data_IF_521644155635
#
_entry.id   IF_521644155635
#
_cell.length_a   1.000
_cell.length_b   1.000
_cell.length_c   1.000
_cell.angle_alpha   90.00
_cell.angle_beta   90.00
_cell.angle_gamma   90.00
#
_symmetry.space_group_name_H-M   'P 1'
#
loop_
_entity.id
_entity.type
_entity.pdbx_description
1 polymer ?
#
# COMPACT_ATOMS: atom_id res chain seq x y z
N UNK A 1 11.27 -1.53 30.77
CA UNK A 1 10.50 -2.21 31.41
C UNK A 1 9.38 -1.51 30.70
N UNK A 2 8.38 -2.46 29.99
CA UNK A 2 6.87 -2.01 29.13
C UNK A 2 5.97 -1.40 30.05
N UNK A 3 5.72 0.00 29.78
CA UNK A 3 4.87 0.76 29.93
C UNK A 3 3.35 -0.06 30.11
N UNK A 4 2.86 -0.99 29.18
CA UNK A 4 1.82 -1.34 28.88
C UNK A 4 1.60 -3.11 29.61
N UNK A 5 0.58 -3.25 30.38
CA UNK A 5 -0.13 -4.00 30.95
C UNK A 5 -0.47 -5.28 30.11
N UNK A 6 -0.05 -6.37 30.87
CA UNK A 6 0.12 -7.93 29.86
C UNK A 6 -1.72 -8.33 29.68
N UNK A 7 -1.67 -8.75 29.40
CA UNK A 7 -3.38 -9.91 29.51
C UNK A 7 -3.58 -10.38 30.72
N UNK A 8 -2.79 -11.50 31.28
CA UNK A 8 -2.14 -11.96 32.75
C UNK A 8 -2.47 -10.60 33.89
N UNK A 9 -1.81 -9.74 33.43
CA UNK A 9 -1.83 -8.41 34.56
C UNK A 9 -3.33 -7.77 34.67
N UNK A 10 -3.75 -7.21 33.02
CA UNK A 10 -5.85 -7.52 33.44
C UNK A 10 -6.39 -8.51 34.46
N UNK A 11 -5.86 -10.05 33.98
CA UNK A 11 -7.15 -11.01 34.74
C UNK A 11 -6.54 -10.81 36.43
N UNK A 12 -5.40 -10.49 36.77
CA UNK A 12 -5.24 -10.12 38.00
C UNK A 12 -5.62 -9.19 38.81
N UNK A 13 -5.92 -8.00 37.74
CA UNK A 13 -6.51 -6.78 38.77
C UNK A 13 -8.21 -6.86 38.09
N UNK A 14 -8.70 -7.88 37.57
CA UNK A 14 -10.10 -8.03 37.29
C UNK A 14 -10.29 -8.97 39.04
N UNK A 15 -9.52 -10.21 39.08
CA UNK A 15 -9.59 -11.02 40.78
C UNK A 15 -9.52 -10.23 41.35
N UNK A 16 -8.58 -8.91 41.80
CA UNK A 16 -8.19 -8.53 42.80
C UNK A 16 -9.71 -6.96 42.99
N UNK A 17 -10.41 -7.09 41.95
CA UNK A 17 -11.49 -5.66 41.99
C UNK A 17 -12.93 -6.45 42.34
N UNK A 18 -12.80 -8.23 42.03
CA UNK A 18 -13.81 -8.47 43.16
C UNK A 18 -13.59 -8.90 44.43
N UNK A 19 -12.35 -9.07 44.75
CA UNK A 19 -11.86 -9.41 46.34
C UNK A 19 -11.61 -7.60 47.01
N UNK A 20 -12.81 -6.69 46.18
CA UNK A 20 -12.86 -5.50 46.96
C UNK A 20 -10.86 -5.09 46.91
N UNK A 21 -10.09 -5.14 46.65
CA UNK A 21 -8.69 -5.02 47.09
C UNK A 21 -8.11 -3.26 46.08
N UNK A 22 -7.67 -2.64 46.93
CA UNK A 22 -6.86 -1.47 46.72
C UNK A 22 -6.09 -0.99 45.50
N UNK A 23 -5.98 0.22 44.80
CA UNK A 23 -5.39 0.13 43.88
C UNK A 23 -3.85 -0.25 44.24
N UNK A 24 -3.51 0.13 45.65
CA UNK A 24 -2.09 0.56 45.87
C UNK A 24 -1.86 -1.49 46.17
N UNK A 25 -2.51 -2.06 46.95
CA UNK A 25 -2.42 -3.81 46.83
C UNK A 25 -2.33 -4.17 45.17
N UNK A 26 -2.96 -3.38 44.58
CA UNK A 26 -3.21 -4.40 43.02
C UNK A 26 -1.55 -4.27 42.01
N UNK A 27 -1.33 -2.98 42.50
CA UNK A 27 0.04 -2.31 42.24
C UNK A 27 1.34 -2.95 42.86
N UNK A 28 1.36 -2.91 44.03
CA UNK A 28 1.90 -3.94 44.61
C UNK A 28 2.72 -5.23 43.97
N UNK A 29 1.24 -6.20 44.29
CA UNK A 29 1.13 -7.00 43.89
C UNK A 29 1.68 -7.20 41.98
N UNK A 30 1.75 -6.38 41.26
CA UNK A 30 2.04 -6.36 39.33
C UNK A 30 3.44 -5.76 39.53
N UNK A 31 3.80 -4.85 40.45
CA UNK A 31 5.22 -3.94 40.39
C UNK A 31 4.35 -2.85 39.48
N UNK A 32 3.48 -2.66 39.54
CA UNK A 32 2.81 -1.10 38.86
C UNK A 32 2.42 0.27 40.40
N UNK A 33 2.62 0.95 39.94
CA UNK A 33 1.84 2.55 40.76
C UNK A 33 0.95 2.51 40.53
N UNK A 34 0.07 2.59 41.85
CA UNK A 34 -1.63 2.71 41.99
C UNK A 34 -1.95 3.68 40.94
N UNK A 35 -1.66 4.58 40.69
CA UNK A 35 -2.19 5.86 39.30
C UNK A 35 -2.37 4.97 38.33
N UNK A 36 -1.36 3.64 37.52
CA UNK A 36 -1.44 2.82 36.72
C UNK A 36 -2.54 2.27 36.94
N UNK A 37 -3.26 1.77 37.57
CA UNK A 37 -4.30 1.08 38.10
C UNK A 37 -5.37 1.82 37.79
N UNK A 38 -5.56 2.26 38.59
CA UNK A 38 -6.75 3.37 38.45
C UNK A 38 -7.11 4.18 37.27
N UNK A 39 -5.74 4.38 36.22
CA UNK A 39 -6.28 5.04 35.08
C UNK A 39 -6.45 3.62 34.10
N UNK A 40 -5.64 2.90 34.13
CA UNK A 40 -6.76 1.26 33.39
C UNK A 40 -7.85 1.29 33.13
N UNK A 41 -8.21 0.94 34.88
CA UNK A 41 -9.71 0.85 34.93
C UNK A 41 -10.32 1.52 35.06
N UNK A 42 -9.99 3.30 34.81
CA UNK A 42 -11.10 4.38 34.61
C UNK A 42 -11.22 4.56 33.19
N UNK A 43 -10.06 3.71 32.39
CA UNK A 43 -10.27 4.09 30.75
C UNK A 43 -10.95 3.41 30.07
N UNK A 44 -10.70 1.55 31.06
CA UNK A 44 -11.37 0.87 30.18
C UNK A 44 -12.25 -0.27 30.45
N UNK A 45 -13.56 0.37 31.58
CA UNK A 45 -14.49 -0.14 32.19
C UNK A 45 -15.52 0.13 31.17
N UNK A 46 -16.80 -0.15 31.09
CA UNK A 46 -17.58 0.13 30.35
C UNK A 46 -19.41 -0.61 31.32
N UNK A 47 -19.60 0.33 30.39
CA UNK A 47 -21.07 0.26 31.30
C UNK A 47 -22.46 -0.62 30.81
N UNK A 48 -22.90 -1.32 31.86
CA UNK A 48 -23.68 -2.53 31.42
C UNK A 48 -25.28 -2.28 31.63
N UNK A 49 -26.01 -2.09 31.14
CA UNK A 49 -27.39 -2.16 31.36
C UNK A 49 -28.36 -3.66 31.89
N UNK A 50 -27.90 -3.75 32.47
CA UNK A 50 -28.51 -5.14 33.05
C UNK A 50 -29.47 -5.15 34.50
N UNK A 51 -30.61 -6.40 34.31
CA UNK A 51 -31.02 -6.53 35.56
C UNK A 51 -30.72 -7.67 36.43
N UNK A 52 -31.77 -8.16 37.19
CA UNK A 52 -31.99 -9.38 37.80
C UNK A 52 -32.51 -10.26 37.51
N UNK A 53 -33.29 -11.32 37.54
CA UNK A 53 -34.24 -12.16 36.97
C UNK A 53 -35.63 -11.65 37.91
N UNK A 54 -36.53 -11.50 36.71
CA UNK A 54 -38.01 -11.07 36.86
C UNK A 54 -37.77 -9.38 37.45
N UNK A 55 -37.06 -8.79 37.35
CA UNK A 55 -36.67 -7.59 37.88
C UNK A 55 -35.55 -6.61 36.60
N UNK A 56 -35.88 -6.05 35.28
CA UNK A 56 -34.80 -5.55 34.31
C UNK A 56 -34.00 -4.47 35.06
N UNK A 57 -33.24 -3.48 34.00
CA UNK A 57 -32.43 -2.63 34.06
C UNK A 57 -33.27 -1.44 34.22
N UNK A 58 -33.25 -0.80 35.69
CA UNK A 58 -34.33 0.27 35.83
C UNK A 58 -33.55 1.49 36.77
N UNK A 59 -33.45 2.52 35.73
CA UNK A 59 -32.33 3.24 36.82
C UNK A 59 -33.15 4.62 37.52
N UNK A 60 -34.43 4.26 37.97
CA UNK A 60 -35.48 5.45 38.45
C UNK A 60 -34.93 4.91 40.07
N UNK A 61 -34.99 6.43 41.06
CA UNK A 61 -34.61 6.35 41.93
C UNK A 61 -35.81 6.13 42.58
N UNK A 62 -37.38 6.25 42.14
CA UNK A 62 -38.63 5.50 42.66
C UNK A 62 -39.12 4.10 42.11
N UNK A 63 -38.29 3.19 41.25
CA UNK A 63 -38.38 2.04 40.90
C UNK A 63 -38.67 1.16 41.94
N UNK A 64 -38.20 1.27 43.46
CA UNK A 64 -38.58 0.04 44.36
C UNK A 64 -39.94 0.74 44.88
N UNK A 65 -40.55 1.89 44.93
CA UNK A 65 -41.77 2.35 46.00
C UNK A 65 -42.57 2.94 44.41
N UNK A 66 -42.38 2.64 43.20
CA UNK A 66 -43.55 2.76 42.10
C UNK A 66 -44.88 2.26 42.24
N UNK A 67 -45.49 3.21 42.26
CA UNK A 67 -46.98 2.46 41.71
C UNK A 67 -47.95 3.19 40.40
N UNK A 68 -47.01 3.51 39.91
CA UNK A 68 -47.47 4.16 38.33
C UNK A 68 -47.89 2.45 37.78
N UNK A 69 -48.86 2.59 36.85
CA UNK A 69 -49.09 1.65 35.53
C UNK A 69 -49.86 2.53 34.27
N UNK A 70 -49.15 1.01 33.73
CA UNK A 70 -49.92 1.57 31.90
C UNK A 70 -49.58 3.16 31.48
N UNK A 71 -48.08 3.57 32.08
CA UNK A 71 -47.70 4.98 31.45
C UNK A 71 -47.39 5.06 29.66
N UNK A 72 -47.14 3.78 29.52
CA UNK A 72 -46.85 3.48 28.32
C UNK A 72 -47.87 3.46 27.20
N UNK A 73 -49.01 3.28 27.97
CA UNK A 73 -50.57 3.17 26.89
C UNK A 73 -50.68 1.87 26.28
N UNK A 74 -51.23 2.08 25.37
CA UNK A 74 -50.97 0.78 24.49
C UNK A 74 -49.86 0.47 23.39
N UNK A 75 -48.70 0.79 23.84
CA UNK A 75 -47.29 0.19 23.28
C UNK A 75 -46.31 0.18 23.82
N UNK A 76 -47.23 -0.30 25.15
CA UNK A 76 -46.12 -1.18 25.95
C UNK A 76 -46.22 -2.27 25.24
N UNK A 77 -44.36 -3.23 25.36
CA UNK A 77 -44.86 -4.53 25.11
C UNK A 77 -44.05 -5.81 25.84
N UNK A 78 -44.44 -5.06 27.51
CA UNK A 78 -44.74 -5.89 28.40
C UNK A 78 -46.03 -6.66 28.61
N UNK A 79 -45.84 -7.84 29.06
CA UNK A 79 -46.73 -8.50 29.13
C UNK A 79 -47.57 -8.52 30.47
N UNK A 80 -46.90 -8.09 31.52
CA UNK A 80 -47.95 -7.51 33.09
C UNK A 80 -47.86 -6.23 32.66
N UNK A 81 -49.69 -5.76 32.62
CA UNK A 81 -50.05 -4.49 33.36
C UNK A 81 -49.63 -4.15 34.64
N UNK A 82 -49.26 -4.41 35.52
CA UNK A 82 -49.44 -4.17 36.62
C UNK A 82 -48.33 -3.24 37.22
N UNK A 83 -47.14 -3.19 36.80
CA UNK A 83 -46.39 -2.62 37.34
C UNK A 83 -45.45 -1.48 36.36
N UNK A 84 -45.25 -0.29 36.16
CA UNK A 84 -44.43 0.18 35.16
C UNK A 84 -42.89 0.46 35.21
N UNK A 85 -42.68 0.08 37.01
CA UNK A 85 -41.34 -0.05 37.15
C UNK A 85 -40.51 -1.39 36.75
N UNK A 86 -41.34 -2.34 36.15
CA UNK A 86 -40.90 -3.95 35.37
C UNK A 86 -40.70 -3.48 33.97
N UNK A 87 -40.75 -2.13 32.91
CA UNK A 87 -41.27 -1.99 32.27
C UNK A 87 -40.15 -1.31 31.55
N UNK A 88 -39.51 -1.97 30.10
CA UNK A 88 -37.84 -1.40 29.85
C UNK A 88 -38.03 0.35 29.41
N UNK A 89 -39.00 0.63 28.80
CA UNK A 89 -39.41 1.76 28.26
C UNK A 89 -40.01 2.84 29.36
N UNK A 90 -40.49 2.41 30.71
CA UNK A 90 -40.96 3.02 31.32
C UNK A 90 -40.32 4.74 31.56
N UNK A 91 -38.88 4.98 31.65
CA UNK A 91 -38.54 5.91 31.91
C UNK A 91 -38.49 6.92 30.87
N UNK A 92 -38.98 6.44 29.64
CA UNK A 92 -38.84 7.34 28.38
C UNK A 92 -40.41 8.18 28.49
N UNK A 93 -41.66 7.41 29.04
CA UNK A 93 -42.93 7.88 29.17
C UNK A 93 -43.13 8.29 30.40
N UNK A 94 -42.45 8.78 31.38
CA UNK A 94 -42.68 8.88 33.39
C UNK A 94 -42.13 10.36 33.33
N UNK A 95 -43.19 11.12 33.66
CA UNK A 95 -43.17 12.32 33.62
C UNK A 95 -42.51 12.61 35.11
N UNK A 96 -42.11 12.09 35.97
CA UNK A 96 -42.03 11.64 37.35
C UNK A 96 -40.50 11.07 37.56
N UNK A 97 -40.19 10.73 36.29
CA UNK A 97 -38.61 9.86 36.38
C UNK A 97 -37.39 11.04 36.74
N UNK A 98 -36.57 10.35 37.74
CA UNK A 98 -36.08 11.24 38.31
C UNK A 98 -34.73 9.54 38.64
N UNK A 99 -33.29 9.70 38.00
CA UNK A 99 -32.39 8.71 37.84
C UNK A 99 -31.75 8.59 38.73
N UNK A 100 -31.31 7.15 39.32
CA UNK A 100 -30.73 6.80 40.38
C UNK A 100 -29.21 6.39 40.34
N UNK A 101 -28.20 7.45 40.58
CA UNK A 101 -26.75 7.36 39.85
C UNK A 101 -26.09 6.42 41.02
N UNK A 102 -25.45 5.39 40.74
CA UNK A 102 -24.61 4.58 41.59
C UNK A 102 -23.88 5.43 42.50
N UNK A 103 -23.26 5.25 43.52
CA UNK A 103 -22.41 5.71 44.14
C UNK A 103 -20.92 5.03 44.24
N UNK A 104 -20.67 3.93 43.41
CA UNK A 104 -19.54 3.04 42.93
C UNK A 104 -19.17 3.75 41.93
N UNK A 105 -19.86 4.58 41.11
CA UNK A 105 -18.98 5.09 39.92
C UNK A 105 -18.10 6.78 40.25
N UNK A 106 -18.47 6.91 41.79
CA UNK A 106 -17.55 8.27 41.84
C UNK A 106 -16.73 8.04 43.21
N UNK A 107 -16.53 6.80 43.16
CA UNK A 107 -15.25 6.27 44.00
C UNK A 107 -15.18 5.15 43.75
N UNK A 108 -13.33 4.88 44.36
CA UNK A 108 -12.44 3.53 44.07
C UNK A 108 -12.87 2.48 44.40
N UNK A 109 -13.38 1.71 43.60
CA UNK A 109 -12.43 1.21 42.13
C UNK A 109 -12.74 1.84 41.32
N UNK A 110 -13.89 2.54 41.21
CA UNK A 110 -14.79 2.97 40.15
C UNK A 110 -16.12 1.82 39.42
N UNK A 111 -15.81 0.86 39.68
CA UNK A 111 -16.26 -0.55 39.13
C UNK A 111 -17.20 -1.10 40.14
N UNK A 112 -17.87 -1.79 39.79
CA UNK A 112 -19.42 -2.65 40.45
C UNK A 112 -18.44 -4.34 40.69
N UNK A 113 -17.55 -4.71 40.04
CA UNK A 113 -16.86 -6.02 40.10
C UNK A 113 -17.12 -6.50 41.50
N UNK A 114 -16.62 -5.89 42.50
CA UNK A 114 -16.59 -6.35 43.82
C UNK A 114 -17.60 -5.77 44.71
N UNK A 115 -18.70 -5.48 44.41
CA UNK A 115 -19.98 -5.05 44.85
C UNK A 115 -20.42 -5.68 45.62
N UNK A 116 -21.17 -6.18 46.71
CA UNK A 116 -21.85 -7.13 47.27
C UNK A 116 -23.42 -6.87 46.83
N UNK A 117 -24.12 -5.78 46.52
CA UNK A 117 -25.22 -5.38 45.75
C UNK A 117 -25.60 -5.89 44.68
N UNK A 118 -24.05 -6.19 43.77
CA UNK A 118 -23.96 -6.30 42.04
C UNK A 118 -25.29 -7.53 41.38
N UNK A 119 -25.32 -8.62 42.47
CA UNK A 119 -26.24 -9.73 41.57
C UNK A 119 -27.75 -9.30 42.01
N UNK A 120 -28.04 -8.28 42.81
CA UNK A 120 -29.55 -7.67 42.89
C UNK A 120 -29.68 -6.47 42.69
N UNK A 121 -28.79 -5.70 41.67
CA UNK A 121 -28.74 -4.59 41.09
C UNK A 121 -29.59 -4.20 39.96
N UNK A 122 -30.48 -3.17 39.91
CA UNK A 122 -31.03 -2.80 38.56
C UNK A 122 -30.54 -1.60 38.18
N UNK A 123 -29.48 -0.69 38.60
CA UNK A 123 -28.98 0.22 38.47
C UNK A 123 -27.61 -0.12 36.77
N UNK A 124 -27.30 1.02 36.10
CA UNK A 124 -26.09 0.87 35.41
C UNK A 124 -25.06 0.65 36.26
N UNK A 125 -24.77 -0.79 35.83
CA UNK A 125 -23.44 -1.22 36.12
C UNK A 125 -22.07 -0.39 35.59
N UNK A 126 -21.23 -0.23 36.09
CA UNK A 126 -19.65 -0.22 35.65
C UNK A 126 -19.25 -1.55 35.70
N UNK A 127 -18.17 -2.40 34.55
CA UNK A 127 -18.00 -3.57 34.72
C UNK A 127 -16.67 -3.29 34.19
N UNK A 128 -15.39 -3.92 34.57
CA UNK A 128 -13.89 -4.14 33.89
C UNK A 128 -14.08 -5.52 33.56
N UNK A 129 -13.63 -5.59 32.45
CA UNK A 129 -13.69 -7.11 32.00
C UNK A 129 -12.41 -6.93 31.49
N UNK A 130 -11.13 -8.10 31.71
CA UNK A 130 -9.92 -8.49 30.89
C UNK A 130 -9.50 -8.40 29.43
N UNK A 131 -11.02 -9.31 29.00
CA UNK A 131 -10.66 -9.33 27.45
C UNK A 131 -10.75 -8.02 26.77
N UNK A 132 -12.33 -7.08 26.98
CA UNK A 132 -12.41 -6.17 26.47
C UNK A 132 -11.30 -5.45 26.55
N UNK A 133 -10.86 -4.88 27.95
CA UNK A 133 -9.74 -4.02 28.41
C UNK A 133 -8.61 -4.09 27.56
N UNK A 134 -8.38 -5.72 27.66
CA UNK A 134 -7.22 -6.19 26.39
C UNK A 134 -7.39 -5.50 25.21
N UNK A 135 -8.68 -5.79 24.50
CA UNK A 135 -8.70 -5.27 23.12
C UNK A 135 -8.63 -4.29 23.03
N UNK A 136 -9.43 -3.17 23.66
CA UNK A 136 -9.11 -2.00 23.71
C UNK A 136 -8.09 -1.12 23.61
N UNK A 137 -6.88 -1.68 24.47
CA UNK A 137 -5.81 -1.19 24.76
C UNK A 137 -4.78 -1.93 23.67
N UNK A 138 -5.37 -2.65 22.70
CA UNK A 138 -3.74 -3.29 21.98
C UNK A 138 -4.42 -2.18 20.45
N UNK A 139 -6.09 -1.75 20.33
CA UNK A 139 -6.41 -1.26 19.35
C UNK A 139 -6.21 0.23 19.74
N UNK A 140 -6.24 1.17 21.02
CA UNK A 140 -5.55 2.39 21.47
C UNK A 140 -3.98 2.29 21.03
N UNK A 141 -3.43 1.65 21.05
CA UNK A 141 -1.87 1.46 20.90
C UNK A 141 -1.87 1.43 19.33
N UNK A 142 -2.44 0.48 18.77
CA UNK A 142 -2.77 0.23 16.97
C UNK A 142 -2.86 1.65 16.92
N UNK A 143 -3.70 2.55 16.85
CA UNK A 143 -4.52 4.04 16.64
C UNK A 143 -3.42 4.74 16.78
N UNK A 144 -2.46 4.86 18.07
CA UNK A 144 -1.72 5.91 18.12
C UNK A 144 -0.66 6.02 17.53
N UNK A 145 -0.04 4.66 16.89
CA UNK A 145 0.70 4.01 15.68
C UNK A 145 0.59 4.38 14.28
N UNK A 146 -0.85 4.43 13.91
CA UNK A 146 -1.22 5.07 12.94
C UNK A 146 -1.07 6.51 12.72
N UNK A 147 -0.90 7.29 13.89
CA UNK A 147 -0.27 8.55 13.78
C UNK A 147 -1.66 10.13 13.30
N UNK A 148 -3.11 9.82 14.05
CA UNK A 148 -4.01 10.13 13.55
C UNK A 148 -3.98 10.59 15.08
N UNK A 149 -4.00 11.21 15.72
CA UNK A 149 -3.94 11.77 17.17
C UNK A 149 -4.90 13.12 18.00
N UNK A 150 -5.43 13.38 16.46
CA UNK A 150 -6.56 14.62 16.96
C UNK A 150 -8.20 14.17 16.22
N UNK A 151 -9.32 14.94 17.13
CA UNK A 151 -10.86 14.68 16.83
C UNK A 151 -10.46 15.41 15.99
N UNK A 152 -12.43 15.43 15.40
CA UNK A 152 -12.48 15.85 13.60
C UNK A 152 -12.60 17.54 14.00
N UNK A 153 -12.93 18.35 15.00
CA UNK A 153 -12.90 19.36 15.50
C UNK A 153 -11.70 20.12 14.77
N UNK A 154 -10.33 19.55 15.55
CA UNK A 154 -9.00 19.71 15.74
C UNK A 154 -8.68 19.50 14.18
N UNK A 155 -8.67 18.52 13.40
CA UNK A 155 -8.71 18.19 12.03
C UNK A 155 -9.20 19.47 11.29
N UNK A 156 -10.82 19.64 11.09
CA UNK A 156 -10.84 20.61 10.69
C UNK A 156 -10.45 22.39 10.90
N UNK A 157 -10.25 22.46 11.81
CA UNK A 157 -9.29 23.56 12.38
C UNK A 157 -8.43 24.04 11.64
N UNK A 158 -7.48 22.84 12.33
CA UNK A 158 -5.77 22.69 11.28
C UNK A 158 -5.91 22.68 9.62
N UNK A 159 -7.68 22.23 9.08
CA UNK A 159 -7.13 22.35 7.28
C UNK A 159 -8.11 23.58 7.05
N UNK A 160 -8.36 23.96 8.06
CA UNK A 160 -9.07 25.73 7.84
C UNK A 160 -7.83 26.70 7.49
N UNK A 161 -6.43 26.18 8.18
CA UNK A 161 -5.52 27.08 7.94
C UNK A 161 -4.54 26.74 6.81
N UNK A 162 -4.42 25.41 6.88
CA UNK A 162 -3.15 24.88 6.02
C UNK A 162 -3.60 24.55 4.85
N UNK A 163 -4.95 23.92 4.63
CA UNK A 163 -5.51 23.92 2.70
C UNK A 163 -5.47 25.29 2.27
N UNK A 164 -5.89 26.31 2.25
CA UNK A 164 -5.61 27.50 1.77
C UNK A 164 -4.27 28.52 1.61
N UNK A 165 -3.55 27.72 2.39
CA UNK A 165 -1.90 28.36 2.46
C UNK A 165 -1.40 27.76 1.17
N UNK A 166 -1.38 25.88 1.15
CA UNK A 166 -1.00 25.16 0.28
C UNK A 166 -1.37 25.38 -1.29
N UNK A 167 -2.88 25.43 -1.11
CA UNK A 167 -3.27 26.33 -2.40
C UNK A 167 -3.16 27.41 -3.21
N UNK A 168 -2.48 28.34 -2.31
CA UNK A 168 -1.65 29.23 -2.82
C UNK A 168 -0.18 29.42 -2.97
N UNK A 169 0.35 28.18 -2.33
CA UNK A 169 1.73 28.05 -3.47
C UNK A 169 2.76 27.77 -2.10
N UNK A 170 2.89 27.66 -0.97
CA UNK A 170 3.29 27.54 0.36
C UNK A 170 3.52 26.10 1.06
N UNK A 171 4.66 25.82 1.07
CA UNK A 171 5.15 24.36 1.64
C UNK A 171 4.72 23.98 3.02
N UNK A 172 4.24 22.93 3.42
CA UNK A 172 4.24 22.56 4.66
C UNK A 172 5.08 23.35 6.08
N UNK A 173 6.05 23.20 5.59
CA UNK A 173 7.33 23.53 6.06
C UNK A 173 7.51 25.11 6.65
N UNK A 174 6.79 25.65 5.96
CA UNK A 174 6.54 27.21 5.66
C UNK A 174 5.66 27.69 6.39
N UNK A 175 4.83 26.70 6.48
CA UNK A 175 3.06 27.28 7.12
C UNK A 175 3.27 26.42 8.60
N UNK A 176 3.85 25.81 8.86
CA UNK A 176 3.95 25.15 10.01
C UNK A 176 4.99 26.00 11.13
N UNK A 177 6.19 26.85 10.65
CA UNK A 177 7.27 27.86 11.25
C UNK A 177 6.04 28.99 11.22
N UNK A 178 5.47 30.07 9.91
CA UNK A 178 4.42 31.10 10.29
C UNK A 178 3.45 30.52 11.51
N UNK A 179 3.13 29.54 11.72
CA UNK A 179 1.73 29.33 11.90
C UNK A 179 1.74 28.13 13.28
N UNK A 180 2.84 27.76 13.95
CA UNK A 180 3.04 26.84 15.26
C UNK A 180 2.28 26.93 16.27
N UNK A 181 2.12 28.20 16.50
CA UNK A 181 1.50 28.45 17.74
C UNK A 181 -0.21 28.05 17.51
N UNK A 182 -0.71 28.26 16.41
CA UNK A 182 -2.22 28.26 16.01
C UNK A 182 -2.30 26.42 15.41
N UNK A 183 -1.36 25.81 15.36
CA UNK A 183 -1.31 24.53 14.59
C UNK A 183 -1.53 23.34 15.81
N UNK A 184 -0.56 23.76 16.95
CA UNK A 184 -0.33 23.21 18.22
C UNK A 184 -0.42 21.67 17.67
N UNK A 185 0.52 21.35 16.75
CA UNK A 185 0.90 19.66 16.33
C UNK A 185 2.35 20.13 15.51
N UNK A 186 2.78 18.89 15.69
CA UNK A 186 3.95 18.98 14.85
C UNK A 186 4.17 18.87 13.14
N UNK A 187 4.72 19.28 12.50
CA UNK A 187 5.12 19.49 11.02
C UNK A 187 4.77 18.17 10.28
N UNK A 188 5.43 16.99 11.21
CA UNK A 188 5.33 15.70 10.86
C UNK A 188 3.85 14.78 10.59
N UNK A 189 3.40 15.61 12.17
CA UNK A 189 1.77 14.99 11.92
C UNK A 189 0.80 15.88 10.55
N UNK A 190 1.47 17.08 10.53
CA UNK A 190 0.50 17.69 9.31
C UNK A 190 1.38 17.23 7.66
N UNK A 191 2.07 16.08 7.62
CA UNK A 191 2.43 14.76 6.50
C UNK A 191 1.70 13.73 6.32
N UNK A 192 1.39 13.32 8.00
CA UNK A 192 1.09 12.15 8.25
C UNK A 192 -0.80 12.46 7.91
N UNK A 193 -1.18 13.43 8.21
CA UNK A 193 -2.95 13.86 7.73
C UNK A 193 -3.07 13.95 6.45
N UNK A 194 -2.34 14.94 5.80
CA UNK A 194 -2.28 14.93 4.00
C UNK A 194 -2.20 13.30 3.44
N UNK A 195 -1.42 12.35 4.12
CA UNK A 195 -0.96 11.24 3.76
C UNK A 195 -2.38 10.25 4.03
N UNK A 196 -3.03 10.50 4.94
CA UNK A 196 -4.15 10.05 5.34
C UNK A 196 -5.05 10.59 5.13
N UNK A 197 -5.36 11.41 3.72
CA UNK A 197 -6.31 12.39 3.22
C UNK A 197 -7.58 12.86 4.23
N UNK A 198 -6.95 12.94 5.45
CA UNK A 198 -7.79 13.82 6.15
C UNK A 198 -8.14 15.48 5.95
N UNK A 199 -7.08 15.93 5.08
CA UNK A 199 -7.02 17.31 4.36
C UNK A 199 -8.05 18.13 3.30
N UNK A 200 -8.11 18.87 2.91
CA UNK A 200 -8.48 18.91 1.87
C UNK A 200 -7.79 19.22 0.35
N UNK A 201 -6.36 19.36 0.89
CA UNK A 201 -5.38 19.14 -0.08
C UNK A 201 -5.06 17.64 0.21
N UNK A 202 -4.36 17.26 -1.08
CA UNK A 202 -3.45 16.30 -1.17
C UNK A 202 -2.31 16.26 -1.36
N UNK A 203 -1.20 14.92 -1.33
CA UNK A 203 -0.11 15.08 -1.92
C UNK A 203 0.40 15.71 -3.40
N UNK A 204 -0.76 15.96 -3.89
CA UNK A 204 -0.76 16.25 -5.36
C UNK A 204 -0.39 18.07 -5.29
N UNK A 205 -0.81 18.36 -4.10
CA UNK A 205 -0.88 19.87 -3.73
C UNK A 205 0.20 20.51 -3.43
N UNK A 206 1.15 19.58 -2.57
CA UNK A 206 2.48 19.81 -2.19
C UNK A 206 3.82 20.45 -2.91
N UNK A 207 4.25 21.56 -2.95
CA UNK A 207 5.13 22.00 -3.31
C UNK A 207 6.06 21.45 -3.67
N UNK A 208 6.89 20.44 -2.33
CA UNK A 208 7.71 19.52 -2.66
C UNK A 208 7.54 18.82 -1.12
N UNK A 209 7.81 17.26 -1.36
CA UNK A 209 7.59 16.07 -0.29
C UNK A 209 8.82 15.80 0.11
N UNK A 210 9.32 15.64 1.02
CA UNK A 210 10.57 15.18 1.58
C UNK A 210 10.35 13.16 1.56
N UNK A 211 11.49 12.46 0.90
CA UNK A 211 11.44 10.93 0.95
C UNK A 211 12.52 11.04 2.21
N UNK A 212 12.55 10.12 2.94
CA UNK A 212 13.68 9.11 3.42
C UNK A 212 13.94 7.66 3.13
N UNK A 213 15.28 7.77 2.86
CA UNK A 213 15.92 6.85 2.05
C UNK A 213 15.92 5.56 2.89
N UNK A 214 15.84 4.59 2.22
CA UNK A 214 15.38 2.74 2.90
C UNK A 214 16.73 2.57 3.29
N UNK A 215 16.88 1.83 4.61
CA UNK A 215 17.76 1.24 5.54
C UNK A 215 18.55 0.03 4.64
N UNK A 216 19.95 -0.07 4.28
CA UNK A 216 20.26 -0.67 3.05
C UNK A 216 20.66 -1.97 4.03
N UNK A 217 20.22 -3.71 3.58
CA UNK A 217 21.09 -4.64 4.19
C UNK A 217 21.73 -5.54 3.58
N UNK A 218 22.58 -5.83 4.16
CA UNK A 218 23.51 -6.79 3.09
C UNK A 218 23.28 -8.18 2.52
N UNK A 219 23.55 -8.57 1.60
CA UNK A 219 23.43 -9.61 1.09
C UNK A 219 23.48 -11.11 1.42
N UNK A 220 23.42 -12.09 1.77
CA UNK A 220 23.86 -13.42 2.05
C UNK A 220 24.53 -14.04 1.57
N UNK A 221 24.44 -14.10 0.09
CA UNK A 221 25.43 -15.04 -0.50
C UNK A 221 26.23 -14.01 -1.38
N UNK A 222 27.46 -14.56 -1.01
CA UNK A 222 28.93 -13.92 -2.16
C UNK A 222 29.41 -15.12 -2.86
N UNK A 223 28.92 -14.38 -4.44
CA UNK A 223 29.39 -14.78 -5.67
C UNK A 223 31.11 -15.56 -5.25
N UNK A 224 31.42 -16.48 -5.87
CA UNK A 224 32.44 -17.17 -5.94
C UNK A 224 32.87 -16.03 -7.12
N UNK A 225 34.17 -15.39 -6.84
CA UNK A 225 35.09 -14.92 -7.65
C UNK A 225 35.76 -15.64 -8.91
N UNK A 226 35.93 -16.89 -8.42
CA UNK A 226 36.85 -17.55 -9.46
C UNK A 226 35.90 -17.59 -10.90
N UNK A 227 34.70 -17.77 -10.69
CA UNK A 227 33.98 -17.44 -12.20
C UNK A 227 34.23 -16.70 -12.94
N UNK A 228 35.05 -15.44 -12.42
CA UNK A 228 35.41 -14.42 -13.45
C UNK A 228 36.96 -14.64 -14.16
N UNK A 229 37.98 -15.21 -13.50
CA UNK A 229 39.24 -15.39 -14.41
C UNK A 229 38.73 -15.96 -15.65
N UNK A 230 39.66 -15.19 -16.33
CA UNK A 230 39.99 -15.45 -18.11
C UNK A 230 38.46 -14.77 -18.55
N UNK A 231 37.81 -14.04 -17.91
CA UNK A 231 35.62 -13.32 -18.41
C UNK A 231 35.97 -12.26 -18.05
N UNK A 232 36.44 -11.40 -17.27
CA UNK A 232 36.52 -9.77 -17.83
C UNK A 232 36.13 -9.47 -18.65
N UNK A 233 35.52 -7.94 -18.29
CA UNK A 233 35.32 -6.98 -19.36
C UNK A 233 36.77 -6.55 -20.11
N UNK A 234 37.57 -6.58 -19.44
CA UNK A 234 39.15 -6.39 -20.27
C UNK A 234 39.30 -7.96 -21.44
N UNK A 235 38.83 -8.90 -20.16
CA UNK A 235 39.16 -9.92 -21.32
C UNK A 235 38.06 -9.93 -23.06
N UNK A 236 36.98 -9.59 -22.89
CA UNK A 236 36.42 -9.49 -23.02
C UNK A 236 36.60 -8.55 -24.37
N UNK A 237 37.31 -7.60 -24.23
CA UNK A 237 37.83 -6.73 -25.28
C UNK A 237 38.99 -7.21 -26.09
N UNK A 238 39.96 -7.66 -25.29
CA UNK A 238 40.83 -8.34 -25.87
C UNK A 238 40.34 -9.26 -26.65
N UNK A 239 39.50 -10.04 -26.79
CA UNK A 239 38.68 -11.48 -27.43
C UNK A 239 38.22 -10.66 -28.65
N UNK A 240 36.81 -9.49 -28.65
CA UNK A 240 36.92 -8.86 -29.93
C UNK A 240 38.08 -8.12 -30.63
N UNK A 241 39.10 -7.43 -29.90
CA UNK A 241 40.32 -7.02 -30.59
C UNK A 241 40.90 -8.38 -31.62
N UNK A 242 40.98 -9.46 -31.19
CA UNK A 242 41.00 -10.66 -32.21
C UNK A 242 40.28 -11.07 -33.37
N UNK A 243 39.01 -10.82 -32.68
CA UNK A 243 38.39 -11.71 -33.42
C UNK A 243 36.84 -10.28 -34.10
N UNK A 244 36.66 -9.07 -34.66
CA UNK A 244 36.45 -8.01 -34.73
C UNK A 244 35.26 -8.51 -35.69
N UNK A 245 35.15 -9.54 -36.01
CA UNK A 245 33.92 -9.95 -36.83
C UNK A 245 32.89 -10.70 -35.32
N UNK A 246 32.82 -10.64 -34.30
CA UNK A 246 32.21 -11.69 -33.77
C UNK A 246 31.14 -10.65 -33.26
N UNK A 247 29.68 -11.23 -33.43
CA UNK A 247 28.44 -10.93 -33.32
C UNK A 247 28.40 -11.27 -31.57
N UNK A 248 28.07 -10.05 -30.67
CA UNK A 248 27.65 -9.74 -29.59
C UNK A 248 26.05 -9.93 -29.39
N UNK A 249 26.16 -11.10 -28.34
CA UNK A 249 24.98 -11.40 -27.46
C UNK A 249 24.83 -10.51 -26.11
N UNK A 250 24.07 -10.09 -25.52
CA UNK A 250 23.90 -9.14 -24.13
C UNK A 250 22.82 -10.13 -23.42
N UNK A 251 23.25 -10.57 -22.32
CA UNK A 251 22.57 -11.51 -21.55
C UNK A 251 22.04 -10.70 -20.05
N UNK A 252 20.98 -11.14 -19.56
CA UNK A 252 20.17 -10.12 -18.57
C UNK A 252 18.81 -10.52 -17.99
N UNK A 253 19.14 -10.61 -16.22
CA UNK A 253 17.73 -10.92 -15.67
C UNK A 253 17.03 -9.51 -14.88
N UNK A 254 15.91 -9.32 -15.74
CA UNK A 254 14.51 -8.36 -15.23
C UNK A 254 13.81 -8.78 -14.08
N UNK A 255 14.62 -8.76 -12.88
CA UNK A 255 13.62 -9.11 -11.59
C UNK A 255 12.31 -8.45 -11.47
N UNK A 256 10.89 -9.08 -11.07
CA UNK A 256 10.32 -8.63 -10.56
C UNK A 256 10.21 -8.33 -9.20
N UNK A 257 9.18 -8.97 -8.62
CA UNK A 257 9.28 -9.41 -6.72
C UNK A 257 10.32 -9.88 -6.45
N UNK A 258 10.94 -9.25 -5.59
CA UNK A 258 11.76 -9.63 -4.81
C UNK A 258 11.42 -10.81 -4.51
N UNK A 259 12.28 -12.54 -4.51
CA UNK A 259 11.51 -13.65 -4.61
C UNK A 259 10.44 -14.18 -5.49
N UNK A 260 10.23 -13.57 -6.59
CA UNK A 260 8.92 -14.02 -7.29
C UNK A 260 9.93 -14.38 -8.51
N UNK A 261 8.82 -13.88 -9.87
CA UNK A 261 9.44 -14.70 -11.00
C UNK A 261 10.20 -13.72 -12.07
N UNK A 262 11.40 -13.93 -12.55
CA UNK A 262 12.13 -13.18 -13.73
C UNK A 262 12.32 -13.25 -14.73
N UNK A 263 12.61 -12.31 -15.77
CA UNK A 263 12.56 -12.56 -16.94
C UNK A 263 14.33 -12.55 -17.56
N UNK A 264 14.28 -13.91 -18.18
CA UNK A 264 15.73 -13.85 -18.52
C UNK A 264 15.65 -13.07 -19.99
N UNK A 265 16.72 -12.41 -19.97
CA UNK A 265 16.32 -11.34 -21.47
C UNK A 265 18.16 -11.53 -22.02
N UNK A 266 17.69 -11.79 -23.64
CA UNK A 266 18.77 -12.41 -24.50
C UNK A 266 18.83 -11.15 -25.91
N UNK A 267 19.45 -10.56 -25.72
CA UNK A 267 19.52 -9.51 -27.03
C UNK A 267 20.65 -9.43 -28.00
N UNK A 268 20.36 -9.60 -29.25
CA UNK A 268 21.29 -9.66 -30.16
C UNK A 268 20.89 -8.39 -30.57
N UNK A 269 22.27 -7.74 -30.36
CA UNK A 269 22.75 -6.42 -30.52
C UNK A 269 22.62 -5.91 -32.11
N UNK A 270 23.39 -6.83 -33.01
CA UNK A 270 23.07 -6.49 -34.49
C UNK A 270 21.49 -6.79 -35.16
N UNK A 271 20.84 -7.61 -34.76
CA UNK A 271 19.68 -7.75 -35.16
C UNK A 271 18.36 -6.95 -34.46
N UNK A 272 18.54 -6.25 -33.57
CA UNK A 272 17.73 -5.34 -32.37
C UNK A 272 16.66 -6.48 -32.05
N UNK A 273 16.94 -7.74 -32.24
CA UNK A 273 16.05 -8.60 -31.34
C UNK A 273 16.13 -8.77 -30.11
N UNK A 274 15.38 -9.17 -29.14
CA UNK A 274 15.14 -9.71 -27.73
C UNK A 274 14.09 -10.59 -27.35
N UNK A 275 15.30 -11.52 -27.36
CA UNK A 275 14.23 -12.62 -26.77
C UNK A 275 13.82 -12.55 -25.44
N UNK A 276 12.80 -13.15 -24.74
CA UNK A 276 12.71 -12.89 -22.76
C UNK A 276 11.61 -14.14 -22.71
N UNK A 277 12.78 -14.59 -21.53
CA UNK A 277 12.22 -15.96 -20.71
C UNK A 277 11.49 -15.96 -19.70
N UNK A 278 10.39 -16.25 -19.44
CA UNK A 278 10.19 -16.26 -17.71
C UNK A 278 10.37 -17.44 -17.24
N UNK A 279 10.92 -17.11 -15.77
CA UNK A 279 11.49 -18.39 -15.11
C UNK A 279 10.86 -17.96 -13.91
N UNK A 280 10.72 -19.23 -12.90
CA UNK A 280 10.23 -19.17 -11.46
C UNK A 280 11.31 -18.78 -10.36
N UNK A 281 12.08 -18.50 -10.66
CA UNK A 281 13.51 -18.27 -9.46
C UNK A 281 14.53 -17.46 -10.32
N UNK A 282 15.30 -16.35 -9.50
CA UNK A 282 16.43 -15.81 -9.73
C UNK A 282 17.58 -16.72 -9.96
N UNK A 283 17.81 -17.82 -10.05
CA UNK A 283 19.11 -18.92 -9.77
C UNK A 283 19.97 -19.28 -11.27
N UNK A 284 21.13 -19.87 -11.02
CA UNK A 284 22.01 -20.34 -12.05
C UNK A 284 21.54 -21.37 -12.83
N UNK A 285 20.80 -22.50 -11.97
CA UNK A 285 20.08 -23.36 -12.47
C UNK A 285 18.91 -23.03 -14.18
N UNK A 286 18.37 -22.10 -13.14
CA UNK A 286 17.11 -21.83 -14.33
C UNK A 286 17.46 -20.88 -15.47
N UNK A 287 18.45 -20.28 -15.37
CA UNK A 287 19.58 -19.74 -16.40
C UNK A 287 20.33 -20.82 -17.66
N UNK A 288 21.01 -21.73 -16.79
CA UNK A 288 20.90 -22.88 -17.61
C UNK A 288 20.11 -24.15 -18.32
N UNK A 289 19.07 -24.09 -17.80
CA UNK A 289 17.80 -24.47 -18.54
C UNK A 289 17.34 -23.97 -19.54
N UNK A 290 17.23 -22.52 -19.83
CA UNK A 290 16.99 -21.79 -21.02
C UNK A 290 17.97 -22.22 -22.17
N UNK A 291 18.92 -22.12 -21.28
CA UNK A 291 20.36 -22.33 -22.35
C UNK A 291 20.51 -23.45 -23.41
N UNK A 292 20.38 -24.59 -22.16
CA UNK A 292 20.04 -26.10 -22.67
C UNK A 292 18.48 -25.82 -23.36
N UNK A 293 17.93 -25.48 -23.46
CA UNK A 293 16.54 -25.32 -24.46
C UNK A 293 16.98 -25.12 -25.64
N UNK A 294 17.29 -23.69 -25.44
CA UNK A 294 17.82 -22.97 -26.99
C UNK A 294 18.97 -23.95 -27.66
N UNK A 295 19.78 -24.79 -27.06
CA UNK A 295 20.57 -25.53 -27.79
C UNK A 295 19.87 -26.48 -28.41
N UNK A 296 19.14 -26.90 -27.69
CA UNK A 296 18.43 -28.39 -28.09
C UNK A 296 18.08 -27.89 -29.53
N UNK A 297 16.75 -26.40 -29.22
CA UNK A 297 15.41 -26.54 -30.29
C UNK A 297 16.85 -25.63 -31.68
N UNK A 298 17.95 -25.00 -31.54
CA UNK A 298 18.66 -24.25 -32.61
C UNK A 298 19.56 -25.09 -33.08
N UNK A 299 19.55 -26.96 -32.48
CA UNK A 299 20.63 -27.36 -32.60
C UNK A 299 22.17 -26.61 -32.77
N UNK A 300 23.26 -27.42 -32.62
CA UNK A 300 24.46 -27.31 -32.02
C UNK A 300 25.44 -26.73 -32.80
N UNK A 301 25.07 -26.37 -34.47
CA UNK A 301 25.78 -25.50 -35.15
C UNK A 301 25.16 -24.12 -35.41
N UNK A 302 23.91 -24.41 -35.14
CA UNK A 302 22.83 -22.95 -35.62
C UNK A 302 22.98 -21.92 -34.07
N UNK A 303 23.28 -22.64 -33.05
CA UNK A 303 23.39 -21.82 -31.61
C UNK A 303 24.76 -21.50 -31.44
N UNK A 304 26.31 -22.26 -32.19
CA UNK A 304 27.53 -21.80 -31.96
C UNK A 304 27.83 -20.63 -32.70
N UNK A 305 26.59 -20.51 -33.82
CA UNK A 305 26.95 -19.15 -35.19
C UNK A 305 26.05 -18.27 -34.60
N UNK A 306 25.08 -18.60 -33.51
CA UNK A 306 24.31 -17.50 -33.06
C UNK A 306 24.77 -17.12 -31.83
N UNK A 307 25.62 -17.39 -31.03
CA UNK A 307 25.63 -17.19 -29.79
C UNK A 307 27.29 -17.69 -29.49
N UNK A 308 28.18 -16.81 -30.43
CA UNK A 308 29.65 -17.00 -30.36
C UNK A 308 30.17 -16.43 -28.48
N UNK A 309 30.02 -15.80 -28.79
CA UNK A 309 29.82 -14.25 -27.39
C UNK A 309 28.59 -14.21 -26.89
N UNK A 310 28.49 -14.34 -25.70
CA UNK A 310 27.50 -13.76 -24.17
C UNK A 310 28.19 -12.80 -23.20
N UNK A 311 27.72 -11.30 -23.22
CA UNK A 311 28.33 -10.66 -22.40
C UNK A 311 27.08 -10.52 -21.48
N UNK A 312 27.22 -10.56 -20.03
CA UNK A 312 26.19 -10.76 -18.93
C UNK A 312 26.50 -9.99 -17.88
N UNK A 313 25.96 -9.40 -17.21
CA UNK A 313 26.43 -8.95 -15.46
C UNK A 313 26.96 -9.99 -14.38
N UNK A 314 27.69 -9.19 -13.16
CA UNK A 314 27.98 -10.18 -12.21
C UNK A 314 26.80 -10.71 -11.35
N UNK A 315 25.47 -10.89 -11.61
CA UNK A 315 24.46 -11.70 -10.90
C UNK A 315 24.89 -12.87 -10.37
N UNK A 316 24.21 -13.01 -9.59
CA UNK A 316 24.39 -14.98 -8.89
C UNK A 316 23.98 -15.67 -9.64
N UNK A 317 23.03 -15.40 -10.68
CA UNK A 317 22.63 -16.28 -11.42
C UNK A 317 23.28 -16.71 -12.56
N UNK A 318 24.12 -16.20 -12.55
CA UNK A 318 25.30 -16.15 -14.27
C UNK A 318 26.91 -16.90 -13.26
N UNK A 319 26.90 -17.48 -11.72
CA UNK A 319 27.49 -17.77 -11.61
C UNK A 319 28.24 -18.93 -12.05
N UNK A 320 27.67 -19.12 -12.78
CA UNK A 320 28.19 -21.08 -13.41
C UNK A 320 28.37 -21.05 -14.80
N UNK A 321 29.47 -20.14 -15.09
CA UNK A 321 29.69 -20.06 -16.66
C UNK A 321 30.38 -21.47 -17.55
N UNK A 322 30.66 -22.28 -16.73
CA UNK A 322 31.33 -23.57 -17.62
C UNK A 322 29.68 -24.59 -18.25
N UNK A 323 28.42 -24.52 -17.28
CA UNK A 323 27.82 -25.06 -17.80
C UNK A 323 26.84 -24.47 -19.15
N UNK A 324 26.87 -23.00 -18.85
CA UNK A 324 26.59 -22.31 -20.12
C UNK A 324 27.51 -22.41 -21.02
N UNK A 325 28.84 -22.38 -21.01
CA UNK A 325 30.03 -22.17 -22.30
C UNK A 325 29.97 -23.64 -22.54
N UNK A 326 29.59 -25.10 -22.16
CA UNK A 326 30.30 -26.79 -22.53
C UNK A 326 28.89 -27.16 -23.00
N UNK A 327 29.07 -28.18 -23.64
CA UNK A 327 27.68 -29.22 -23.73
C UNK A 327 28.92 -30.17 -22.97
N UNK A 328 28.08 -31.52 -22.03
CA UNK A 328 27.74 -32.61 -21.93
C UNK A 328 28.30 -33.57 -22.75
N UNK A 329 27.92 -33.26 -24.05
CA UNK A 329 28.08 -34.22 -25.21
C UNK A 329 28.91 -34.34 -25.59
N UNK A 330 29.59 -32.57 -26.37
CA UNK A 330 30.41 -32.17 -27.21
C UNK A 330 31.78 -31.79 -26.73
N UNK A 331 33.31 -32.42 -26.68
CA UNK A 331 34.34 -31.68 -26.19
C UNK A 331 35.20 -29.94 -26.03
N UNK A 332 33.90 -29.31 -26.83
CA UNK A 332 34.08 -27.64 -27.52
C UNK A 332 32.95 -26.95 -26.60
N UNK A 333 33.44 -25.86 -26.57
CA UNK A 333 32.45 -24.61 -26.05
C UNK A 333 31.44 -24.42 -26.76
N UNK A 334 30.09 -23.93 -26.76
CA UNK A 334 28.97 -23.60 -27.65
C UNK A 334 29.19 -22.35 -27.31
N UNK A 335 29.45 -21.81 -26.35
CA UNK A 335 29.77 -20.23 -26.41
C UNK A 335 30.78 -19.83 -25.52
N UNK A 336 31.45 -17.90 -25.39
CA UNK A 336 32.43 -17.83 -24.91
C UNK A 336 31.13 -16.77 -23.65
N UNK A 337 31.57 -16.62 -22.52
CA UNK A 337 31.01 -15.61 -21.64
C UNK A 337 31.50 -14.66 -20.61
N UNK A 338 31.39 -13.33 -20.78
CA UNK A 338 32.64 -12.40 -20.36
C UNK A 338 31.19 -11.52 -19.42
N UNK A 339 31.51 -11.30 -18.33
CA UNK A 339 31.27 -9.93 -17.14
C UNK A 339 31.83 -8.64 -17.80
N UNK A 340 30.62 -7.93 -17.49
CA UNK A 340 30.60 -6.33 -17.42
C UNK A 340 31.40 -6.13 -15.61
N UNK A 341 31.98 -5.05 -16.02
CA UNK A 341 32.60 -4.74 -14.75
C UNK A 341 31.02 -4.09 -13.72
N UNK A 342 31.27 -3.96 -12.53
CA UNK A 342 30.17 -3.56 -11.34
C UNK A 342 30.20 -2.21 -11.30
N UNK A 343 29.27 -1.63 -11.57
CA UNK A 343 28.35 -0.28 -11.69
C UNK A 343 29.01 0.16 -13.23
N UNK A 344 29.30 -0.45 -14.48
CA UNK A 344 29.50 -0.31 -15.80
C UNK A 344 28.07 -0.64 -16.47
N UNK A 345 26.83 -0.01 -16.50
CA UNK A 345 25.83 -0.21 -17.10
C UNK A 345 25.99 -0.33 -18.69
N UNK A 346 26.43 1.19 -19.19
CA UNK A 346 27.36 0.89 -20.77
C UNK A 346 27.88 -0.10 -21.09
N UNK A 347 28.39 -1.22 -20.12
CA UNK A 347 28.89 -1.90 -21.55
C UNK A 347 28.05 -2.86 -21.90
N UNK A 348 26.85 -3.06 -21.69
CA UNK A 348 25.64 -3.78 -21.86
C UNK A 348 24.70 -2.72 -22.69
N UNK A 349 25.01 -1.34 -23.00
CA UNK A 349 23.84 -0.66 -23.21
C UNK A 349 22.58 -0.84 -23.75
N UNK A 350 22.60 -1.39 -24.99
CA UNK A 350 21.60 -1.95 -25.89
C UNK A 350 20.39 -2.97 -24.87
N UNK A 351 21.00 -4.06 -24.18
CA UNK A 351 20.26 -4.66 -23.21
C UNK A 351 19.23 -3.78 -21.89
N UNK A 352 20.08 -2.87 -21.78
CA UNK A 352 19.87 -1.63 -20.46
C UNK A 352 18.35 -0.88 -21.41
N UNK A 353 18.91 -0.30 -22.71
CA UNK A 353 17.49 1.06 -22.37
C UNK A 353 16.30 -0.24 -22.87
N UNK A 354 16.29 -1.71 -23.61
CA UNK A 354 15.58 -2.57 -23.65
C UNK A 354 14.90 -2.31 -22.58
N UNK A 355 15.47 -3.14 -21.00
CA UNK A 355 14.96 -2.89 -20.05
C UNK A 355 13.80 -1.93 -19.30
N UNK A 356 14.49 -0.26 -20.09
CA UNK A 356 13.58 0.52 -19.74
C UNK A 356 12.71 0.86 -20.18
N UNK A 357 12.05 0.13 -21.26
CA UNK A 357 10.70 -0.19 -21.95
C UNK A 357 10.05 -1.45 -21.33
N UNK A 358 10.92 -1.88 -21.17
CA UNK A 358 10.07 -3.18 -20.04
C UNK A 358 9.74 -2.54 -18.91
N UNK A 359 10.59 -1.99 -17.87
CA UNK A 359 10.16 -0.88 -17.31
C UNK A 359 9.14 0.06 -17.33
N UNK A 360 8.77 0.19 -18.08
CA UNK A 360 7.63 1.35 -18.41
C UNK A 360 6.40 0.43 -18.45
N UNK A 361 6.31 -0.95 -18.14
CA UNK A 361 5.04 -1.29 -18.21
C UNK A 361 5.16 -2.41 -17.02
N UNK A 362 6.82 -2.34 -16.53
CA UNK A 362 6.61 -2.93 -15.39
C UNK A 362 7.45 -2.45 -14.24
N UNK A 363 6.96 -1.72 -13.56
CA UNK A 363 7.76 -0.69 -12.37
C UNK A 363 8.52 -1.75 -11.54
N UNK A 364 10.12 -1.27 -11.23
CA UNK A 364 10.35 -1.66 -10.15
C UNK A 364 10.17 -1.39 -8.52
N UNK A 365 10.11 -2.58 -7.87
CA UNK A 365 9.25 -1.71 -6.34
C UNK A 365 7.96 -2.01 -6.48
N UNK A 366 6.96 -2.00 -7.33
CA UNK A 366 5.80 -1.98 -7.25
C UNK A 366 5.44 -3.29 -7.53
N UNK A 367 5.76 -4.39 -6.81
CA UNK A 367 5.38 -5.96 -6.97
C UNK A 367 3.40 -6.30 -6.86
N UNK A 368 2.83 -5.44 -6.89
CA UNK A 368 1.12 -5.57 -7.35
C UNK A 368 0.80 -4.58 -7.99
N UNK A 369 1.58 -3.90 -9.01
CA UNK A 369 0.73 -2.91 -9.74
C UNK A 369 0.65 -3.95 -10.86
N UNK A 370 -1.08 -3.76 -11.37
CA UNK A 370 -1.39 -4.48 -12.59
C UNK A 370 -2.05 -3.48 -13.55
N UNK A 371 -1.66 -3.26 -15.01
CA UNK A 371 -1.67 -2.16 -15.85
C UNK A 371 -3.32 -2.98 -15.84
N UNK A 372 -3.73 -1.13 -16.20
CA UNK A 372 -5.59 -1.52 -16.06
C UNK A 372 -5.84 -0.64 -17.48
N UNK A 373 -6.55 -1.09 -18.25
CA UNK A 373 -7.06 -0.45 -19.55
C UNK A 373 -8.03 -0.28 -19.52
N UNK A 374 -8.41 0.92 -19.38
CA UNK A 374 -9.59 1.60 -19.18
C UNK A 374 -10.22 2.43 -20.84
N UNK A 375 -11.47 1.87 -21.27
CA UNK A 375 -12.10 2.85 -22.42
C UNK A 375 -13.43 2.74 -22.13
N UNK A 376 -13.77 3.44 -23.34
CA UNK A 376 -15.55 3.60 -23.83
C UNK A 376 -16.26 2.11 -23.41
N UNK A 377 -17.20 1.83 -23.97
CA UNK A 377 -18.41 0.72 -24.27
C UNK A 377 -18.85 0.45 -25.61
N UNK A 378 -17.72 0.94 -26.46
CA UNK A 378 -17.57 0.32 -28.07
C UNK A 378 -17.36 -0.92 -28.69
N UNK A 379 -18.19 -1.06 -29.78
CA UNK A 379 -18.08 -2.63 -30.07
C UNK A 379 -16.85 -3.19 -29.81
N UNK A 380 -15.89 -3.11 -30.48
CA UNK A 380 -14.58 -3.10 -30.43
C UNK A 380 -14.21 -3.49 -29.43
N UNK A 381 -14.06 -2.71 -28.13
CA UNK A 381 -13.34 -3.36 -26.53
C UNK A 381 -14.47 -3.97 -26.08
N UNK A 382 -16.00 -3.88 -26.20
CA UNK A 382 -16.94 -5.20 -25.68
C UNK A 382 -16.43 -6.56 -25.97
N UNK A 383 -15.91 -6.60 -27.12
CA UNK A 383 -15.85 -7.98 -28.08
C UNK A 383 -14.99 -8.68 -26.92
N UNK A 384 -15.45 -9.99 -26.79
CA UNK A 384 -14.86 -11.40 -26.18
C UNK A 384 -13.57 -11.77 -26.18
N UNK A 385 -13.16 -11.72 -27.69
CA UNK A 385 -11.58 -11.79 -28.20
C UNK A 385 -11.10 -10.97 -27.33
N UNK A 386 -11.23 -9.67 -27.68
CA UNK A 386 -10.45 -8.52 -27.02
C UNK A 386 -10.48 -8.90 -25.45
N UNK A 387 -11.75 -8.87 -25.10
CA UNK A 387 -11.34 -9.26 -23.27
C UNK A 387 -10.59 -9.96 -23.07
N UNK A 388 -10.25 -11.33 -23.77
CA UNK A 388 -9.65 -12.48 -23.58
C UNK A 388 -7.65 -12.14 -23.93
N UNK A 389 -7.67 -11.62 -24.61
CA UNK A 389 -6.45 -10.97 -24.83
C UNK A 389 -5.58 -10.10 -24.07
N UNK A 390 -6.87 -9.15 -23.17
CA UNK A 390 -6.50 -8.68 -21.83
C UNK A 390 -6.30 -9.67 -20.91
N UNK A 391 -7.38 -10.81 -20.55
CA UNK A 391 -7.17 -11.41 -19.71
C UNK A 391 -5.83 -11.88 -19.14
N UNK A 392 -5.77 -12.63 -20.20
CA UNK A 392 -4.22 -13.71 -20.62
C UNK A 392 -3.04 -12.44 -20.95
N UNK A 393 -3.29 -11.23 -20.66
CA UNK A 393 -2.10 -10.70 -20.57
C UNK A 393 -1.96 -9.87 -19.25
N UNK A 394 -2.72 -10.34 -18.22
CA UNK A 394 -2.57 -9.65 -16.66
C UNK A 394 -3.41 -8.51 -16.39
N UNK A 395 -4.08 -8.07 -17.58
CA UNK A 395 -4.29 -6.62 -17.81
C UNK A 395 -5.84 -6.41 -17.35
N UNK A 396 -6.46 -5.66 -16.04
CA UNK A 396 -7.86 -5.27 -15.49
C UNK A 396 -8.31 -4.76 -16.78
N UNK A 397 -9.14 -5.18 -17.44
CA UNK A 397 -10.37 -4.12 -18.33
C UNK A 397 -11.12 -3.40 -17.28
N UNK A 398 -11.62 -1.61 -18.08
CA UNK A 398 -12.14 -0.91 -16.94
C UNK A 398 -12.94 -0.34 -17.84
N UNK A 399 -14.42 0.04 -17.58
CA UNK A 399 -15.12 0.65 -18.92
C UNK A 399 -15.66 2.00 -18.28
N UNK A 400 -15.90 2.67 -18.99
CA UNK A 400 -16.83 4.03 -18.52
C UNK A 400 -18.47 3.57 -18.25
N UNK A 401 -19.11 3.97 -17.76
CA UNK A 401 -20.46 3.82 -17.34
C UNK A 401 -21.73 4.42 -18.84
N UNK A 402 -22.29 3.53 -18.56
CA UNK A 402 -23.64 3.84 -19.76
C UNK A 402 -23.52 5.63 -19.52
N UNK A 403 -23.94 6.16 -21.26
CA UNK A 403 -23.88 7.60 -20.79
C UNK A 403 -23.30 8.62 -20.32
N UNK A 404 -22.12 8.10 -20.11
CA UNK A 404 -21.07 8.95 -19.33
C UNK A 404 -19.45 9.07 -19.87
N UNK A 405 -19.80 10.31 -21.10
CA UNK A 405 -18.37 9.99 -21.63
C UNK A 405 -17.26 11.04 -20.46
N UNK A 406 -17.65 11.61 -19.77
CA UNK A 406 -16.25 11.89 -18.91
C UNK A 406 -15.68 11.28 -18.44
N UNK A 407 -15.69 9.66 -17.98
CA UNK A 407 -15.37 8.74 -17.80
C UNK A 407 -13.86 8.24 -18.87
N UNK A 408 -14.14 8.89 -20.05
CA UNK A 408 -13.18 8.95 -20.94
C UNK A 408 -12.82 9.65 -21.61
N UNK A 409 -12.63 10.82 -20.74
CA UNK A 409 -12.09 12.13 -21.04
C UNK A 409 -10.77 12.63 -21.06
N UNK A 410 -9.99 12.04 -20.98
CA UNK A 410 -8.30 11.86 -21.34
C UNK A 410 -8.33 11.94 -22.65
N UNK A 411 -8.86 10.29 -23.27
CA UNK A 411 -9.04 10.02 -24.57
C UNK A 411 -9.72 11.77 -25.88
N UNK A 412 -10.78 11.28 -25.01
CA UNK A 412 -11.91 12.45 -25.44
C UNK A 412 -11.09 13.55 -25.68
N UNK A 413 -10.14 14.41 -24.76
CA UNK A 413 -9.44 15.86 -24.79
C UNK A 413 -8.29 15.35 -25.38
N UNK A 414 -7.32 14.41 -25.59
CA UNK A 414 -6.40 14.10 -26.54
C UNK A 414 -6.67 14.34 -28.27
N UNK A 415 -8.03 13.47 -28.05
CA UNK A 415 -8.92 13.57 -29.91
C UNK A 415 -9.37 15.16 -30.20
N UNK A 416 -10.27 15.66 -28.96
CA UNK A 416 -10.28 17.15 -29.58
C UNK A 416 -9.29 17.44 -29.73
N UNK A 417 -8.30 17.96 -29.15
CA UNK A 417 -7.32 18.93 -29.11
C UNK A 417 -6.07 18.74 -30.82
N UNK A 418 -6.15 17.90 -31.10
CA UNK A 418 -5.25 17.20 -32.43
C UNK A 418 -6.31 16.94 -33.60
N UNK A 419 -7.73 17.37 -33.21
CA UNK A 419 -8.81 17.51 -34.85
C UNK A 419 -8.88 18.95 -34.84
N UNK A 420 -8.95 19.98 -33.48
CA UNK A 420 -8.90 20.97 -33.55
C UNK A 420 -7.60 21.67 -34.01
N UNK A 421 -6.71 21.59 -33.91
CA UNK A 421 -5.22 22.37 -34.32
C UNK A 421 -4.68 21.77 -35.66
N UNK A 422 -4.99 20.71 -35.63
CA UNK A 422 -4.36 19.62 -37.08
C UNK A 422 -5.22 19.07 -38.02
N UNK A 423 -6.59 18.33 -37.82
CA UNK A 423 -7.19 18.15 -38.76
C UNK A 423 -8.51 18.76 -39.24
N UNK A 424 -8.94 19.79 -38.60
CA UNK A 424 -9.92 20.58 -39.24
C UNK A 424 -9.32 21.94 -40.27
N UNK A 425 -10.28 22.02 -40.97
CA UNK A 425 -10.21 22.98 -42.40
C UNK A 425 -8.61 22.97 -42.80
N UNK A 426 -8.59 21.59 -43.28
CA UNK A 426 -7.23 20.77 -43.89
C UNK A 426 -7.95 19.74 -44.39
N UNK A 427 -7.23 19.41 -45.57
CA UNK A 427 -8.33 18.22 -47.09
C UNK A 427 -6.92 17.42 -47.03
N UNK A 428 -7.32 16.20 -45.88
CA UNK A 428 -6.32 15.08 -46.27
C UNK A 428 -7.05 14.05 -47.77
N UNK A 429 -6.02 14.22 -48.84
CA UNK A 429 -6.41 12.97 -49.47
C UNK A 429 -5.89 11.91 -50.19
N UNK A 430 -4.80 11.45 -49.16
CA UNK A 430 -4.22 10.56 -48.80
C UNK A 430 -4.01 9.84 -47.55
N UNK A 431 -3.99 8.39 -47.39
CA UNK A 431 -4.19 7.80 -46.15
C UNK A 431 -2.80 8.10 -45.37
N UNK A 432 -1.39 8.35 -46.06
CA UNK A 432 0.01 7.95 -45.73
C UNK A 432 -0.11 10.03 -44.94
N UNK A 433 -0.52 10.35 -45.39
CA UNK A 433 -0.14 11.96 -45.05
C UNK A 433 -1.52 12.02 -43.59
N UNK A 434 -2.07 11.60 -43.36
CA UNK A 434 -3.10 11.53 -42.62
C UNK A 434 -2.37 10.87 -41.19
N UNK A 435 -1.94 9.62 -41.30
CA UNK A 435 -1.20 8.79 -40.52
C UNK A 435 0.14 9.76 -40.03
N UNK A 436 0.87 9.83 -41.30
CA UNK A 436 2.13 10.72 -40.76
C UNK A 436 1.64 12.16 -39.62
N UNK A 437 0.78 13.02 -40.10
CA UNK A 437 0.31 14.08 -39.57
C UNK A 437 -0.34 13.93 -37.92
N UNK A 438 -0.86 12.53 -37.83
CA UNK A 438 -1.60 12.09 -36.41
C UNK A 438 -0.27 11.63 -35.47
N UNK A 439 0.87 10.95 -36.31
CA UNK A 439 2.29 10.29 -35.31
C UNK A 439 2.99 11.37 -34.90
N UNK A 440 3.30 12.40 -36.22
CA UNK A 440 3.77 13.94 -35.57
C UNK A 440 3.47 14.71 -34.75
N UNK A 441 1.74 14.47 -34.92
CA UNK A 441 1.06 15.18 -33.45
C UNK A 441 1.47 14.43 -32.24
N UNK A 442 1.29 13.54 -32.08
CA UNK A 442 1.71 12.27 -30.85
C UNK A 442 2.74 12.53 -30.29
N UNK A 443 3.70 12.71 -31.21
CA UNK A 443 5.52 12.94 -30.89
C UNK A 443 5.42 14.84 -30.57
N UNK A 444 4.77 15.23 -31.02
CA UNK A 444 4.75 17.07 -30.31
C UNK A 444 4.01 16.58 -29.14
N UNK A 445 2.61 16.48 -29.17
CA UNK A 445 1.99 16.43 -28.02
C UNK A 445 2.80 15.78 -26.32
N UNK A 446 3.37 14.55 -26.59
CA UNK A 446 3.55 14.06 -25.73
C UNK A 446 5.50 15.03 -25.52
N UNK A 447 6.24 15.38 -26.72
CA UNK A 447 8.07 15.85 -26.34
C UNK A 447 7.98 17.25 -26.20
N UNK A 448 6.84 17.85 -26.70
CA UNK A 448 7.26 19.01 -27.18
C UNK A 448 6.30 20.00 -26.51
N UNK A 449 4.84 19.48 -26.66
CA UNK A 449 3.65 20.59 -25.71
C UNK A 449 3.93 20.79 -24.22
N UNK A 450 3.95 21.71 -24.01
CA UNK A 450 4.08 22.20 -22.18
C UNK A 450 2.86 22.06 -22.05
N UNK A 451 2.31 21.84 -20.78
CA UNK A 451 0.73 22.13 -20.16
C UNK A 451 0.73 22.27 -19.07
N UNK A 452 0.08 23.50 -18.78
CA UNK A 452 0.08 24.00 -16.99
C UNK A 452 -0.57 23.09 -16.25
N UNK A 453 -1.63 22.35 -16.57
CA UNK A 453 -1.82 21.25 -15.58
C UNK A 453 -0.87 20.02 -15.21
N UNK A 454 0.21 19.80 -16.33
CA UNK A 454 1.34 18.71 -15.16
C UNK A 454 2.35 19.91 -15.03
N UNK A 455 2.47 21.33 -14.59
CA UNK A 455 3.25 21.85 -14.28
C UNK A 455 4.09 22.72 -15.20
N UNK A 456 3.93 23.14 -16.49
CA UNK A 456 4.49 23.57 -17.54
C UNK A 456 5.55 22.53 -17.86
N UNK A 457 5.32 21.33 -17.72
CA UNK A 457 5.71 20.23 -18.48
C UNK A 457 5.20 19.66 -20.06
N UNK A 458 5.99 18.60 -20.79
CA UNK A 458 5.41 18.03 -21.64
C UNK A 458 5.22 17.01 -20.74
N UNK A 459 4.01 15.77 -21.47
CA UNK A 459 3.33 14.74 -20.80
C UNK A 459 4.83 13.34 -20.90
N UNK A 460 6.04 13.59 -21.44
CA UNK A 460 6.81 12.76 -21.26
C UNK A 460 7.81 12.68 -20.33
N UNK A 461 7.97 14.27 -19.82
CA UNK A 461 9.10 15.04 -18.61
C UNK A 461 7.86 14.38 -17.53
N UNK A 462 6.57 14.92 -17.41
CA UNK A 462 6.04 14.37 -16.53
C UNK A 462 6.03 13.31 -15.99
N UNK A 463 5.78 11.80 -17.21
CA UNK A 463 5.92 10.83 -17.15
C UNK A 463 7.08 10.51 -16.48
N UNK A 464 8.17 10.96 -16.48
CA UNK A 464 9.64 10.45 -16.13
C UNK A 464 9.76 10.88 -15.04
N UNK A 465 9.27 12.04 -14.26
CA UNK A 465 9.16 12.15 -12.63
C UNK A 465 8.48 11.44 -11.79
N UNK A 466 7.48 11.00 -12.91
CA UNK A 466 6.57 9.56 -11.84
C UNK A 466 7.29 7.96 -11.87
N UNK A 467 8.31 8.17 -12.93
CA UNK A 467 9.34 7.15 -12.93
C UNK A 467 10.43 7.31 -11.98
N UNK A 468 10.99 8.38 -11.92
CA UNK A 468 12.28 8.61 -10.67
C UNK A 468 11.37 8.72 -9.47
N UNK A 469 10.17 9.00 -9.20
CA UNK A 469 9.33 9.06 -7.33
C UNK A 469 8.66 7.79 -7.05
N UNK A 470 8.56 6.62 -8.43
CA UNK A 470 8.28 5.54 -7.98
C UNK A 470 9.31 4.58 -7.32
#
# INVERSE_FOLDING_TARGET
>A
MSKLLSYEDRMIIAQRLQENASFGAIGTELGKDRTTIAKEIKKYSYDKKSGRPGYPYNPCKFRATCKAKRICGTSCTHQSAYKCSLCSECTLHCSDFVEDVCSVKSKPPYVCNGCSQLPKCTLLKRIYDPADAHERAHHAVSEARTGIMSNEDDIARINGIISPLVKNGQSLHQIYLDHVDELMCSEKTLYNYVDAQLFDIRNIDLPRKVKYRPRYKKPEFKVDRGCRIDRSYADFQKYLGAHPETTIVQMDSVIGRVGGKCLLTIHFVESSLMLAFLRDANTSASVIEIINLLDEVLGAKTFNSLFPVILTDNGSEFSNPKEIEKRSTIPCNRTKIFYCDPSAPYQKGACEVNHELIRRILPKGSPGAQPLFHSDRGFQYTNRTFHTKLVNAGITQSMSRVAKCIDNGPMEGFWGILKRERYYGKRFTDRCTLVKMIEDYIDYYNNKRLQRNLGILTPMEKYEIYLQAA
#
